data_IF_953354457293
#
_entry.id   IF_953354457293
#
_cell.length_a   1.000
_cell.length_b   1.000
_cell.length_c   1.000
_cell.angle_alpha   90.00
_cell.angle_beta   90.00
_cell.angle_gamma   90.00
#
_symmetry.space_group_name_H-M   'P 1'
#
loop_
_entity.id
_entity.type
_entity.pdbx_description
1 polymer ?
#
# COMPACT_ATOMS: atom_id res chain seq x y z
N UNK A 1 -11.75 20.16 -10.89
CA UNK A 1 -10.55 19.28 -10.88
C UNK A 1 -10.56 17.96 -9.60
N UNK A 2 -10.36 17.00 -9.87
CA UNK A 2 -10.54 16.15 -8.57
C UNK A 2 -9.33 16.32 -7.58
N UNK A 3 -9.64 16.57 -6.89
CA UNK A 3 -8.62 16.92 -5.82
C UNK A 3 -7.34 15.81 -4.81
N UNK A 4 -6.89 15.22 -5.60
CA UNK A 4 -5.84 13.96 -5.05
C UNK A 4 -4.21 14.60 -5.81
N UNK A 5 -3.53 14.32 -5.32
CA UNK A 5 -1.35 14.28 -5.52
C UNK A 5 -1.63 13.51 -6.97
N UNK A 6 -0.90 14.20 -7.58
CA UNK A 6 -0.12 13.62 -8.91
C UNK A 6 0.74 12.54 -8.95
N UNK A 7 0.88 11.87 -9.80
CA UNK A 7 1.37 10.40 -9.73
C UNK A 7 2.92 10.86 -9.20
N UNK A 8 3.87 10.55 -8.22
CA UNK A 8 5.19 10.63 -8.12
C UNK A 8 6.06 9.43 -8.69
N UNK A 9 7.10 9.44 -8.87
CA UNK A 9 7.91 8.86 -9.63
C UNK A 9 7.93 7.15 -9.03
N UNK A 10 7.30 6.43 -9.80
CA UNK A 10 7.11 4.56 -9.25
C UNK A 10 7.28 3.74 -10.86
N UNK A 11 8.07 2.43 -10.02
CA UNK A 11 8.18 1.75 -11.21
C UNK A 11 7.25 1.37 -12.03
N UNK A 12 7.17 -0.21 -12.89
CA UNK A 12 6.39 -0.55 -13.24
C UNK A 12 5.77 -1.43 -12.43
N UNK A 13 4.63 -2.54 -12.69
CA UNK A 13 3.99 -3.03 -12.16
C UNK A 13 4.42 -4.73 -12.30
N UNK A 14 5.31 -5.30 -11.59
CA UNK A 14 6.38 -6.08 -11.72
C UNK A 14 5.73 -8.02 -11.24
N UNK A 15 5.55 -8.83 -11.65
CA UNK A 15 5.01 -9.63 -11.20
C UNK A 15 6.06 -10.26 -9.83
N UNK A 16 5.68 -10.71 -8.87
CA UNK A 16 6.73 -10.91 -7.88
C UNK A 16 6.11 -12.86 -7.09
N UNK A 17 5.05 -13.19 -7.53
CA UNK A 17 4.92 -14.51 -7.37
C UNK A 17 3.18 -14.72 -8.01
N UNK A 18 2.88 -16.14 -8.21
CA UNK A 18 1.54 -15.96 -8.90
C UNK A 18 0.64 -15.64 -8.38
N UNK A 19 0.09 -14.68 -9.43
CA UNK A 19 -1.45 -13.92 -8.42
C UNK A 19 -0.66 -12.58 -7.28
N UNK A 20 0.57 -12.54 -7.36
CA UNK A 20 1.04 -11.14 -6.70
C UNK A 20 1.82 -10.73 -7.40
N UNK A 21 2.01 -9.08 -7.05
CA UNK A 21 2.51 -7.71 -7.98
C UNK A 21 3.01 -6.63 -7.32
N UNK A 22 3.77 -6.47 -7.59
CA UNK A 22 4.42 -5.20 -6.91
C UNK A 22 4.71 -3.94 -7.53
N UNK A 23 4.56 -3.10 -7.01
CA UNK A 23 5.12 -1.72 -7.90
C UNK A 23 5.95 -0.88 -6.33
N UNK A 24 7.31 -0.60 -7.07
CA UNK A 24 7.77 0.74 -6.43
C UNK A 24 7.48 1.90 -6.39
N UNK A 25 6.74 2.34 -5.83
CA UNK A 25 6.53 4.01 -5.60
C UNK A 25 7.81 5.21 -4.62
N UNK A 26 7.33 6.30 -4.80
CA UNK A 26 8.16 6.84 -3.82
C UNK A 26 6.85 8.53 -3.59
N UNK A 27 7.76 8.94 -2.34
CA UNK A 27 7.35 10.46 -2.18
C UNK A 27 7.99 11.11 -1.65
N UNK A 28 8.02 12.17 -2.26
CA UNK A 28 9.06 13.62 -1.96
C UNK A 28 8.26 14.21 -0.30
N UNK A 29 8.88 13.93 0.61
CA UNK A 29 8.66 14.71 2.30
C UNK A 29 8.92 15.74 1.81
N UNK A 30 9.81 16.89 1.31
CA UNK A 30 10.51 17.89 1.26
C UNK A 30 11.23 18.14 0.39
N UNK A 31 12.32 19.19 0.49
CA UNK A 31 13.67 19.76 -0.07
C UNK A 31 14.58 18.54 -0.22
N UNK A 32 14.74 17.74 -1.06
CA UNK A 32 16.09 17.12 -1.05
C UNK A 32 15.36 15.45 -0.60
N UNK A 33 14.60 15.40 0.17
CA UNK A 33 14.26 14.38 0.86
C UNK A 33 12.60 13.47 0.22
N UNK A 34 13.42 12.38 -0.77
CA UNK A 34 12.41 11.28 -1.14
C UNK A 34 12.61 9.78 -0.53
N UNK A 35 11.56 9.14 -0.67
CA UNK A 35 11.51 7.94 0.51
C UNK A 35 10.64 6.87 -0.33
N UNK A 36 11.38 5.76 -0.70
CA UNK A 36 10.36 4.78 -1.42
C UNK A 36 9.19 4.63 -0.70
N UNK A 37 7.97 4.01 -1.69
CA UNK A 37 6.76 3.34 -1.27
C UNK A 37 6.92 1.75 -1.97
N UNK A 38 5.92 1.55 -1.41
CA UNK A 38 5.10 -0.21 -2.11
C UNK A 38 4.00 0.02 -2.44
N UNK A 39 3.70 -0.41 -3.18
CA UNK A 39 2.15 -1.30 -3.11
C UNK A 39 2.22 -2.94 -3.55
N UNK A 40 1.71 -3.03 -2.81
CA UNK A 40 1.52 -4.60 -3.67
C UNK A 40 -0.33 -4.95 -4.00
N UNK A 41 -0.36 -5.87 -5.43
CA UNK A 41 -1.25 -6.09 -5.94
C UNK A 41 -1.67 -7.81 -5.93
N UNK A 42 -2.97 -7.96 -5.33
CA UNK A 42 -3.17 -9.49 -4.87
C UNK A 42 -4.19 -10.05 -5.82
N UNK A 43 -4.15 -10.39 -6.84
CA UNK A 43 -5.42 -10.67 -7.79
C UNK A 43 -6.28 -12.24 -7.36
N UNK A 44 -7.42 -12.14 -7.48
CA UNK A 44 -8.40 -13.48 -7.35
C UNK A 44 -8.90 -13.19 -8.56
N UNK A 45 -9.86 -14.03 -9.31
CA UNK A 45 -11.02 -14.27 -10.04
C UNK A 45 -11.17 -13.10 -10.77
N UNK A 46 -9.84 -12.49 -11.21
CA UNK A 46 -10.06 -11.25 -11.97
C UNK A 46 -10.26 -9.82 -11.08
N UNK A 47 -10.43 -9.58 -9.84
CA UNK A 47 -9.88 -8.69 -8.90
C UNK A 47 -9.02 -8.45 -8.55
N UNK A 48 -8.60 -7.56 -8.44
CA UNK A 48 -7.47 -6.79 -7.50
C UNK A 48 -8.13 -6.30 -5.91
N UNK A 49 -7.20 -6.90 -5.07
CA UNK A 49 -6.90 -5.90 -3.72
C UNK A 49 -5.84 -5.66 -3.48
N UNK A 50 -5.64 -4.03 -3.28
CA UNK A 50 -4.40 -3.13 -3.44
C UNK A 50 -4.33 -3.31 -2.21
N UNK A 51 -2.28 -3.72 -1.74
CA UNK A 51 -1.94 -2.95 -0.04
C UNK A 51 -1.44 -1.78 -0.44
N UNK A 52 -1.66 -0.81 0.48
CA UNK A 52 -0.94 0.29 0.63
C UNK A 52 -0.62 0.66 -1.05
N UNK A 53 -1.88 1.31 -0.92
CA UNK A 53 -1.86 2.39 -2.93
C UNK A 53 -0.66 3.06 -3.21
N UNK A 54 -0.33 3.39 -4.37
CA UNK A 54 0.87 3.94 -4.79
C UNK A 54 -0.09 4.90 -6.00
N UNK A 55 -0.24 6.01 -6.01
CA UNK A 55 -0.65 6.63 -7.23
C UNK A 55 0.18 6.25 -8.46
N UNK A 56 -0.53 5.58 -9.59
CA UNK A 56 -0.13 5.50 -10.85
C UNK A 56 -0.43 6.47 -11.94
N UNK A 57 1.08 6.81 -12.34
CA UNK A 57 0.48 7.10 -13.74
C UNK A 57 0.06 6.94 -14.95
N UNK A 58 -0.84 7.60 -15.77
CA UNK A 58 -2.07 6.84 -17.11
C UNK A 58 -1.46 5.58 -17.80
N UNK A 59 -0.35 5.15 -18.12
CA UNK A 59 0.09 4.34 -18.54
C UNK A 59 0.10 2.98 -17.52
N UNK A 60 0.69 3.08 -16.67
CA UNK A 60 1.32 1.82 -15.44
C UNK A 60 -0.86 1.62 -14.86
N UNK A 61 -1.70 2.32 -14.97
CA UNK A 61 -2.76 2.50 -14.58
C UNK A 61 -3.48 1.59 -15.70
N UNK A 62 -3.28 1.83 -17.05
CA UNK A 62 -4.32 0.84 -17.86
C UNK A 62 -3.35 -0.50 -18.16
N UNK A 63 -1.93 -0.93 -17.66
CA UNK A 63 -1.55 -2.46 -17.58
C UNK A 63 -2.27 -2.65 -15.78
N UNK A 64 -2.33 -2.14 -14.98
CA UNK A 64 -3.70 -2.57 -13.72
C UNK A 64 -4.75 -2.49 -14.29
N UNK A 65 -5.61 -2.07 -15.08
CA UNK A 65 -6.67 -2.31 -15.67
C UNK A 65 -6.81 -3.94 -16.13
N UNK A 66 -5.75 -3.84 -17.35
CA UNK A 66 -5.64 -5.14 -18.13
C UNK A 66 -5.17 -6.25 -17.17
N UNK A 67 -4.96 -6.10 -15.82
CA UNK A 67 -4.37 -7.11 -14.93
C UNK A 67 -5.79 -7.51 -14.01
N UNK A 68 -6.63 -6.99 -14.11
CA UNK A 68 -8.02 -6.63 -13.07
C UNK A 68 -8.81 -5.49 -12.77
N UNK A 69 -9.77 -5.77 -12.19
CA UNK A 69 -10.99 -4.96 -11.71
C UNK A 69 -10.46 -4.30 -10.37
N UNK A 70 -9.77 -3.42 -9.93
CA UNK A 70 -9.91 -3.09 -8.60
C UNK A 70 -10.77 -2.98 -7.74
N UNK A 71 -10.88 -3.68 -6.63
CA UNK A 71 -12.45 -3.97 -5.95
C UNK A 71 -11.84 -3.19 -4.45
N UNK A 72 -10.71 -3.29 -4.10
CA UNK A 72 -10.34 -3.28 -2.56
C UNK A 72 -8.89 -2.14 -2.26
N UNK A 73 -8.91 -1.40 -1.80
CA UNK A 73 -7.85 -0.56 -1.41
C UNK A 73 -7.69 -0.60 0.55
N UNK A 74 -6.65 -1.43 0.97
CA UNK A 74 -6.40 -1.87 1.86
C UNK A 74 -4.61 -1.18 2.44
N UNK A 75 -5.64 -0.18 3.33
CA UNK A 75 -4.10 0.59 4.08
C UNK A 75 -3.75 -0.39 5.39
N UNK A 76 -2.52 -0.63 5.22
CA UNK A 76 -1.84 -1.35 6.69
C UNK A 76 -0.98 -0.57 7.48
N UNK A 77 -0.51 0.43 6.56
CA UNK A 77 0.38 1.47 7.59
C UNK A 77 -0.31 3.16 8.30
N UNK A 78 -0.56 3.65 9.26
CA UNK A 78 -1.16 4.74 9.66
C UNK A 78 -0.67 6.16 8.71
N UNK A 79 0.05 6.12 8.31
CA UNK A 79 0.97 7.09 7.26
C UNK A 79 0.78 6.99 5.88
N UNK A 80 -0.04 6.08 5.05
CA UNK A 80 0.04 5.70 4.04
C UNK A 80 -1.24 5.96 3.19
N UNK A 81 -2.31 6.89 3.36
CA UNK A 81 -3.54 6.82 2.83
C UNK A 81 -3.42 7.84 1.86
N UNK A 82 -2.09 8.95 1.11
CA UNK A 82 -2.34 9.78 0.65
C UNK A 82 -2.87 9.50 -0.80
N UNK A 83 -3.26 8.53 -1.28
CA UNK A 83 -3.50 7.73 -2.67
C UNK A 83 -5.15 7.18 -2.56
N UNK A 84 -5.53 6.85 -1.36
CA UNK A 84 -6.16 6.20 -1.16
C UNK A 84 -7.68 6.71 -2.20
N UNK A 85 -7.97 7.78 -1.74
CA UNK A 85 -9.12 8.90 -2.63
C UNK A 85 -8.88 8.79 -3.88
N UNK A 86 -8.42 8.60 -4.71
CA UNK A 86 -8.00 8.33 -5.83
C UNK A 86 -8.58 7.15 -6.23
N UNK A 87 -8.19 5.63 -5.39
CA UNK A 87 -8.45 4.48 -5.74
C UNK A 87 -10.22 4.03 -5.12
N UNK A 88 -10.87 5.33 -4.63
CA UNK A 88 -12.24 4.90 -4.09
C UNK A 88 -12.54 5.81 -5.04
N UNK A 89 -12.75 7.04 -5.52
CA UNK A 89 -13.43 8.05 -6.48
C UNK A 89 -12.82 7.79 -8.00
N UNK A 90 -11.80 6.88 -8.17
CA UNK A 90 -11.55 6.95 -9.64
C UNK A 90 -11.89 5.62 -10.28
N UNK A 91 -11.54 4.44 -8.93
CA UNK A 91 -11.27 3.36 -9.71
C UNK A 91 -12.26 2.54 -8.76
N UNK A 92 -13.19 3.14 -7.95
CA UNK A 92 -14.09 2.17 -7.54
C UNK A 92 -14.13 1.25 -6.49
N UNK A 93 -12.51 1.45 -5.59
CA UNK A 93 -11.99 0.64 -4.63
C UNK A 93 -13.08 0.82 -3.33
N UNK A 94 -13.41 -0.54 -2.79
CA UNK A 94 -13.56 0.07 -1.14
C UNK A 94 -12.38 0.32 0.06
N UNK A 95 -12.32 0.97 0.71
CA UNK A 95 -11.36 1.38 1.59
C UNK A 95 -11.29 0.36 2.82
N UNK A 96 -10.15 0.10 3.06
CA UNK A 96 -10.24 -0.85 4.60
C UNK A 96 -9.04 -0.20 5.18
N UNK A 97 -8.64 0.20 6.33
CA UNK A 97 -7.89 0.60 7.31
C UNK A 97 -8.39 -0.03 9.00
N UNK A 98 -6.69 0.20 9.68
CA UNK A 98 -7.67 0.28 11.10
C UNK A 98 -8.27 0.66 12.00
N UNK A 99 -8.78 0.41 12.95
CA UNK A 99 -9.78 1.40 13.76
C UNK A 99 -8.63 2.36 14.10
N UNK A 100 -8.88 3.88 14.48
CA UNK A 100 -8.29 4.91 15.45
C UNK A 100 -7.21 5.38 13.83
N UNK A 101 -6.97 4.71 12.42
CA UNK A 101 -6.15 4.99 11.54
C UNK A 101 -6.79 6.48 11.44
N UNK A 102 -6.19 7.79 11.72
CA UNK A 102 -6.95 9.23 11.48
C UNK A 102 -5.54 10.17 10.93
N UNK A 103 -4.91 9.45 10.63
CA UNK A 103 -3.79 10.65 10.11
C UNK A 103 -4.21 10.58 8.21
N UNK A 104 -4.93 10.36 7.75
CA UNK A 104 -5.84 10.33 6.60
C UNK A 104 -7.18 10.32 6.43
N UNK A 105 -7.94 10.90 7.43
CA UNK A 105 -9.24 11.04 7.85
C UNK A 105 -10.12 10.66 6.51
N UNK A 106 -10.15 11.55 5.38
CA UNK A 106 -10.86 10.87 4.31
C UNK A 106 -9.81 10.20 2.94
N UNK A 107 -10.80 9.45 2.52
CA UNK A 107 -12.23 9.16 2.31
C UNK A 107 -12.38 8.48 3.63
N UNK A 108 -13.87 8.42 4.18
CA UNK A 108 -14.04 7.43 5.28
C UNK A 108 -13.91 6.16 4.72
N UNK A 109 -13.10 5.07 5.66
CA UNK A 109 -12.91 3.68 4.95
C UNK A 109 -14.39 3.14 5.11
N UNK A 110 -14.48 1.75 4.40
CA UNK A 110 -15.86 1.43 4.03
C UNK A 110 -15.97 -0.11 5.10
N UNK A 111 -14.75 -0.63 5.66
CA UNK A 111 -14.13 -1.31 6.69
C UNK A 111 -13.29 -0.65 7.32
N UNK A 112 -13.71 -0.91 8.82
CA UNK A 112 -12.48 -0.78 9.97
C UNK A 112 -12.38 -2.51 9.79
N UNK A 113 -10.49 -2.08 10.08
CA UNK A 113 -10.43 -3.55 10.63
C UNK A 113 -9.48 -3.96 11.88
N UNK A 114 -9.96 -5.29 12.00
CA UNK A 114 -9.54 -5.44 13.34
C UNK A 114 -8.73 -6.71 13.31
N UNK A 115 -7.73 -7.71 14.65
CA UNK A 115 -7.57 -8.89 14.18
C UNK A 115 -8.40 -10.40 14.16
N UNK A 116 -9.96 -9.72 13.90
CA UNK A 116 -10.95 -10.83 13.51
C UNK A 116 -11.57 -10.94 11.74
N UNK A 117 -11.36 -9.71 11.53
CA UNK A 117 -11.91 -9.38 9.79
C UNK A 117 -10.62 -10.07 9.40
N UNK A 118 -11.88 -10.73 8.49
CA UNK A 118 -11.14 -11.43 6.84
C UNK A 118 -11.06 -10.76 5.81
N UNK A 119 -10.27 -10.34 5.82
CA UNK A 119 -9.61 -9.33 3.96
C UNK A 119 -10.21 -10.01 2.85
N UNK A 120 -9.99 -9.12 2.02
CA UNK A 120 -10.72 -10.03 0.25
C UNK A 120 -9.69 -10.29 -0.60
N UNK A 121 -9.35 -11.50 0.04
CA UNK A 121 -8.02 -12.22 -0.59
C UNK A 121 -8.28 -13.80 0.57
N UNK A 122 -8.83 -14.83 -0.10
CA UNK A 122 -8.69 -16.10 0.32
C UNK A 122 -8.18 -16.66 1.62
N UNK A 123 -7.28 -16.68 0.91
CA UNK A 123 -6.07 -17.45 2.04
C UNK A 123 -4.99 -16.21 2.57
N UNK A 124 -5.32 -15.22 2.69
CA UNK A 124 -4.67 -13.82 3.74
C UNK A 124 -4.96 -14.49 4.95
N UNK A 125 -3.93 -14.22 5.87
CA UNK A 125 -4.09 -13.75 7.49
C UNK A 125 -4.06 -12.05 7.53
N UNK A 126 -4.69 -11.77 8.33
CA UNK A 126 -4.32 -10.14 8.59
C UNK A 126 -3.87 -10.20 10.12
N UNK A 127 -2.67 -9.97 10.65
CA UNK A 127 -2.52 -9.56 11.78
C UNK A 127 -1.85 -8.01 12.31
N UNK A 128 -2.65 -7.65 13.00
CA UNK A 128 -3.09 -5.98 13.79
C UNK A 128 -2.06 -5.98 14.72
N UNK A 129 -1.72 -4.96 14.83
CA UNK A 129 -0.49 -4.57 15.67
C UNK A 129 -0.82 -3.85 16.62
N UNK A 130 -1.67 -4.50 17.84
CA UNK A 130 -2.53 -4.03 19.25
C UNK A 130 -1.62 -3.30 19.98
N UNK A 131 -1.22 -3.04 20.45
CA UNK A 131 0.38 -2.45 20.85
C UNK A 131 1.25 -1.22 19.93
N UNK A 132 1.17 -0.99 19.08
CA UNK A 132 1.62 -0.24 17.78
C UNK A 132 0.99 1.43 18.80
N UNK A 133 2.29 2.16 18.46
CA UNK A 133 1.72 3.99 19.20
C UNK A 133 0.77 4.32 17.79
N UNK A 134 1.06 4.04 16.45
CA UNK A 134 0.56 4.26 15.23
C UNK A 134 -0.68 3.00 15.05
N UNK A 135 -1.81 3.10 14.70
CA UNK A 135 -2.50 2.09 13.71
C UNK A 135 -1.65 1.17 12.81
N UNK A 136 -1.35 0.14 12.73
CA UNK A 136 -0.75 -0.60 11.79
C UNK A 136 -1.10 -2.39 11.83
N UNK A 137 -0.82 -3.00 10.55
CA UNK A 137 -1.31 -4.66 10.32
C UNK A 137 -0.36 -5.03 9.41
N UNK A 138 0.15 -6.28 9.49
CA UNK A 138 0.57 -7.06 8.57
C UNK A 138 -0.32 -7.73 7.65
N UNK A 139 0.28 -8.06 6.70
CA UNK A 139 -0.59 -9.50 5.74
C UNK A 139 -0.32 -10.36 5.63
N UNK A 140 0.10 -11.93 6.03
CA UNK A 140 0.33 -12.87 5.37
C UNK A 140 -0.21 -13.98 4.82
N UNK A 141 0.26 -13.91 3.42
CA UNK A 141 0.23 -15.09 2.13
C UNK A 141 1.00 -16.42 2.10
N UNK A 142 0.43 -17.44 2.74
CA UNK A 142 0.61 -18.59 2.49
C UNK A 142 1.31 -19.05 1.37
N UNK A 143 1.78 -18.33 0.29
CA UNK A 143 2.04 -18.60 -1.00
C UNK A 143 3.88 -18.70 -0.74
N UNK A 144 4.31 -19.52 -1.99
CA UNK A 144 5.64 -19.75 -2.09
C UNK A 144 6.60 -19.65 -0.48
N UNK A 145 6.39 -19.92 0.06
CA UNK A 145 7.22 -20.33 1.65
C UNK A 145 6.32 -19.35 2.23
N UNK A 146 6.05 -18.42 1.84
CA UNK A 146 4.82 -17.19 2.56
C UNK A 146 5.37 -15.92 2.30
N UNK A 147 4.63 -15.06 1.94
CA UNK A 147 4.84 -13.59 1.93
C UNK A 147 4.12 -12.62 2.56
N UNK A 148 5.13 -11.99 3.69
CA UNK A 148 4.32 -11.34 4.70
C UNK A 148 4.30 -9.98 3.97
N UNK A 149 3.15 -9.11 3.92
CA UNK A 149 3.26 -7.62 3.25
C UNK A 149 3.50 -6.80 4.96
N UNK A 150 4.30 -5.68 5.12
CA UNK A 150 4.25 -5.10 6.38
C UNK A 150 4.36 -3.39 5.96
N UNK A 151 4.18 -2.84 6.73
CA UNK A 151 4.30 -1.18 6.54
C UNK A 151 5.63 -0.83 7.19
N UNK A 152 5.28 0.18 8.00
CA UNK A 152 6.30 1.22 8.64
C UNK A 152 6.70 0.24 10.08
N UNK A 153 6.36 -0.78 10.73
CA UNK A 153 6.71 -1.85 11.82
C UNK A 153 8.09 -2.47 11.26
N UNK A 154 8.05 -3.39 10.13
CA UNK A 154 9.41 -3.75 9.26
C UNK A 154 9.86 -2.99 8.41
N UNK A 155 11.08 -2.53 8.07
CA UNK A 155 11.37 -1.90 7.16
C UNK A 155 12.86 -2.87 6.79
N UNK A 156 12.90 -2.46 5.49
CA UNK A 156 14.51 -3.07 4.99
C UNK A 156 15.26 -2.00 4.08
N UNK A 157 16.28 -2.03 4.75
CA UNK A 157 17.54 -0.80 4.48
C UNK A 157 18.13 -1.10 3.31
N UNK A 158 18.03 -2.41 2.81
CA UNK A 158 19.10 -2.79 1.78
C UNK A 158 18.50 -2.40 0.82
N UNK A 159 19.41 -1.69 -0.51
CA UNK A 159 19.43 -0.86 -1.54
C UNK A 159 18.56 0.27 -1.62
N UNK A 160 17.64 0.13 -0.92
CA UNK A 160 16.38 1.37 -0.99
C UNK A 160 16.58 2.18 -2.54
N UNK A 161 15.87 1.73 -3.55
CA UNK A 161 15.97 2.34 -4.53
C UNK A 161 15.16 3.30 -4.24
N UNK A 162 15.05 4.58 -5.05
CA UNK A 162 14.48 5.81 -5.07
C UNK A 162 14.35 6.65 -3.77
N UNK A 163 15.28 5.97 -2.88
CA UNK A 163 15.24 6.90 -1.64
C UNK A 163 16.93 7.99 -2.21
N UNK A 164 16.14 9.02 -1.71
CA UNK A 164 17.22 10.51 -1.77
C UNK A 164 18.57 9.88 -0.87
N UNK A 165 19.65 10.17 -0.88
CA UNK A 165 21.21 10.01 0.49
C UNK A 165 20.22 10.61 1.58
N UNK A 166 19.89 12.16 2.05
CA UNK A 166 19.25 12.40 2.63
C UNK A 166 18.61 11.79 3.51
N UNK A 167 17.26 10.95 2.78
CA UNK A 167 16.23 9.96 3.42
C UNK A 167 16.63 8.78 3.85
N UNK A 168 17.83 8.11 3.03
CA UNK A 168 18.58 6.68 3.57
C UNK A 168 19.27 7.30 5.12
N UNK A 169 19.80 8.22 5.41
CA UNK A 169 20.01 8.85 6.73
C UNK A 169 18.84 9.45 7.96
N UNK A 170 17.75 9.71 7.43
CA UNK A 170 16.70 9.79 8.16
C UNK A 170 16.03 8.66 8.94
N UNK A 171 15.84 8.18 8.09
CA UNK A 171 14.83 6.48 7.69
C UNK A 171 15.98 5.61 8.45
N UNK A 172 17.06 5.37 8.91
CA UNK A 172 17.98 4.83 9.67
C UNK A 172 18.08 5.26 11.27
N UNK A 173 17.87 6.42 11.26
CA UNK A 173 17.28 7.13 12.76
C UNK A 173 16.14 6.77 13.22
N UNK A 174 15.07 6.57 12.37
CA UNK A 174 14.09 6.71 12.94
C UNK A 174 13.46 4.85 13.39
N UNK A 175 14.35 4.21 12.98
CA UNK A 175 14.25 2.99 13.17
C UNK A 175 15.34 1.87 12.89
#
# INVERSE_FOLDING_TARGET
>A
MADYPAAQPHGPIEKRLDDVYWVQGSIRMGPGMRISRNMVLVRQDGELTVLNPVRLDEATEANLKKLGTVKHAVRLGYFHGMDDRYYVERLGAKLWCQDGSSHHPEPIPDVIMDGATKLPIADATLFVFRKAKHPECAVLLPRDGGLLVTCDSVQHHVGTPMCSIIAKLVLRAMG
#
